data_IF_557797922357
#
_entry.id   IF_557797922357
#
_cell.length_a   1.000
_cell.length_b   1.000
_cell.length_c   1.000
_cell.angle_alpha   90.00
_cell.angle_beta   90.00
_cell.angle_gamma   90.00
#
_symmetry.space_group_name_H-M   'P 1'
#
loop_
_entity.id
_entity.type
_entity.pdbx_description
1 polymer ?
#
# COMPACT_ATOMS: atom_id res chain seq x y z
N UNK A 1 1.47 -19.91 22.12
CA UNK A 1 0.70 -18.65 22.25
C UNK A 1 2.22 -17.69 23.16
N UNK A 2 2.63 -18.44 24.48
CA UNK A 2 3.39 -17.66 25.12
C UNK A 2 4.61 -16.93 24.70
N UNK A 3 5.34 -17.51 23.58
CA UNK A 3 6.70 -17.06 22.72
C UNK A 3 6.62 -16.18 22.11
N UNK A 4 5.74 -16.08 21.43
CA UNK A 4 5.35 -15.20 20.11
C UNK A 4 4.70 -13.98 20.90
N UNK A 5 4.08 -13.75 21.90
CA UNK A 5 3.53 -12.70 22.95
C UNK A 5 5.06 -11.59 23.38
N UNK A 6 5.89 -12.93 23.49
CA UNK A 6 7.19 -12.83 24.52
C UNK A 6 8.53 -11.84 23.17
N UNK A 7 8.26 -12.38 22.24
CA UNK A 7 9.36 -12.07 21.00
C UNK A 7 8.53 -10.92 20.88
N UNK A 8 7.13 -10.64 20.02
CA UNK A 8 6.41 -9.10 20.34
C UNK A 8 6.36 -7.99 21.34
N UNK A 9 6.57 -8.06 22.51
CA UNK A 9 6.34 -7.61 23.62
C UNK A 9 8.31 -7.35 23.88
N UNK A 10 9.44 -8.14 23.74
CA UNK A 10 10.62 -8.08 23.63
C UNK A 10 11.44 -6.89 22.27
N UNK A 11 10.51 -6.98 21.24
CA UNK A 11 10.67 -6.24 20.07
C UNK A 11 10.14 -4.75 20.23
N UNK A 12 9.00 -4.24 20.85
CA UNK A 12 8.31 -3.02 21.44
C UNK A 12 9.12 -2.55 22.82
N UNK A 13 9.53 -3.29 23.54
CA UNK A 13 10.55 -2.69 24.36
C UNK A 13 11.84 -2.62 24.17
N UNK A 14 12.31 -2.59 23.16
CA UNK A 14 13.62 -2.28 22.38
C UNK A 14 13.31 -1.20 21.71
N UNK A 15 12.19 -1.18 21.31
CA UNK A 15 11.14 0.21 19.84
C UNK A 15 11.17 1.66 20.81
N UNK A 16 10.97 1.05 22.26
CA UNK A 16 10.66 2.56 22.96
C UNK A 16 11.53 2.78 23.89
N UNK A 17 13.39 2.51 23.25
CA UNK A 17 14.18 2.65 23.84
C UNK A 17 15.05 3.97 22.78
N UNK A 18 14.76 3.34 21.82
CA UNK A 18 15.40 4.09 20.15
C UNK A 18 14.39 5.22 20.10
N UNK A 19 13.06 5.64 20.75
CA UNK A 19 12.29 6.92 20.12
C UNK A 19 12.39 7.86 20.23
N UNK A 20 14.08 8.16 21.19
CA UNK A 20 14.48 9.78 21.79
C UNK A 20 15.49 10.44 21.15
N UNK A 21 16.20 9.37 19.79
CA UNK A 21 17.13 10.12 18.70
C UNK A 21 17.09 9.95 17.50
N UNK A 22 16.12 11.18 16.73
CA UNK A 22 16.44 11.15 15.37
C UNK A 22 16.23 10.08 14.58
N UNK A 23 15.64 10.20 13.11
CA UNK A 23 16.19 9.55 11.91
C UNK A 23 17.22 8.61 11.73
N UNK A 24 17.90 7.49 12.44
CA UNK A 24 19.15 6.72 13.07
C UNK A 24 18.76 6.26 11.96
N UNK A 25 19.58 6.69 10.80
CA UNK A 25 20.02 5.90 9.47
C UNK A 25 19.85 4.11 10.20
N UNK A 26 19.28 3.30 9.90
CA UNK A 26 19.35 1.98 10.26
C UNK A 26 20.63 1.50 9.66
N UNK A 27 21.55 1.15 11.37
CA UNK A 27 23.12 0.30 10.87
C UNK A 27 22.72 -1.17 10.66
N UNK A 28 23.60 -1.19 10.26
CA UNK A 28 24.31 -2.52 9.68
C UNK A 28 23.86 -3.88 10.82
N UNK A 29 24.49 -3.96 11.86
CA UNK A 29 23.95 -4.83 13.06
C UNK A 29 22.32 -5.06 13.49
N UNK A 30 21.88 -3.82 13.37
CA UNK A 30 20.34 -3.82 13.73
C UNK A 30 20.21 -4.68 12.33
N UNK A 31 20.06 -4.55 11.25
CA UNK A 31 19.26 -5.21 10.34
C UNK A 31 19.92 -6.49 9.78
N UNK A 32 21.41 -6.88 10.22
CA UNK A 32 22.13 -8.15 10.34
C UNK A 32 21.00 -8.81 11.41
N UNK A 33 20.66 -8.40 12.89
CA UNK A 33 19.96 -9.34 13.78
C UNK A 33 18.45 -9.47 13.57
N UNK A 34 17.88 -8.62 12.87
CA UNK A 34 16.72 -8.66 12.28
C UNK A 34 16.72 -9.77 11.32
N UNK A 35 17.76 -10.25 10.17
CA UNK A 35 17.81 -10.83 9.26
C UNK A 35 17.90 -12.68 10.25
N UNK A 36 18.67 -12.45 11.29
CA UNK A 36 18.70 -13.70 11.99
C UNK A 36 17.61 -14.09 12.70
N UNK A 37 16.90 -13.18 12.71
CA UNK A 37 15.51 -13.35 13.88
C UNK A 37 15.00 -14.02 12.64
N UNK A 38 14.90 -13.40 11.66
CA UNK A 38 13.84 -13.74 10.78
C UNK A 38 13.77 -15.48 10.18
N UNK A 39 15.42 -15.02 9.95
CA UNK A 39 15.76 -16.77 9.40
C UNK A 39 15.79 -17.98 10.55
N UNK A 40 15.80 -17.77 11.86
CA UNK A 40 15.70 -18.59 12.49
C UNK A 40 14.08 -19.28 13.11
N UNK A 41 13.27 -18.02 13.03
CA UNK A 41 11.93 -18.65 12.66
C UNK A 41 11.57 -19.64 12.07
N UNK A 42 10.90 -20.39 12.61
CA UNK A 42 10.83 -22.00 11.64
C UNK A 42 9.20 -21.68 10.63
N UNK A 43 8.22 -20.85 11.31
CA UNK A 43 7.05 -20.40 11.00
C UNK A 43 7.36 -19.32 9.60
N UNK A 44 6.70 -19.71 8.54
CA UNK A 44 6.66 -18.82 7.13
C UNK A 44 6.14 -17.46 7.32
N UNK A 45 4.72 -17.68 7.40
CA UNK A 45 3.83 -16.42 7.84
C UNK A 45 4.73 -14.99 9.48
N UNK A 46 5.16 -15.75 10.09
CA UNK A 46 5.70 -15.37 11.05
C UNK A 46 6.88 -14.45 10.56
N UNK A 47 7.87 -15.29 9.76
CA UNK A 47 9.03 -14.27 9.28
C UNK A 47 8.69 -13.39 7.96
N UNK A 48 7.79 -13.63 7.18
CA UNK A 48 7.27 -12.48 6.55
C UNK A 48 6.78 -11.48 7.08
N UNK A 49 6.02 -11.61 8.41
CA UNK A 49 5.60 -10.60 9.44
C UNK A 49 6.80 -9.70 10.19
N UNK A 50 8.00 -10.26 10.49
CA UNK A 50 9.37 -10.32 11.03
C UNK A 50 9.77 -8.79 9.80
N UNK A 51 10.09 -9.52 8.70
CA UNK A 51 10.56 -8.92 7.55
C UNK A 51 10.04 -7.30 7.22
N UNK A 52 8.48 -7.55 7.05
CA UNK A 52 7.62 -6.56 6.50
C UNK A 52 7.78 -5.27 7.97
N UNK A 53 7.25 -5.72 9.19
CA UNK A 53 7.18 -4.99 10.49
C UNK A 53 8.70 -3.71 10.24
N UNK A 54 9.81 -4.85 10.18
CA UNK A 54 11.11 -4.05 10.21
C UNK A 54 11.13 -3.04 8.71
N UNK A 55 10.75 -3.21 7.71
CA UNK A 55 10.55 -2.61 6.44
C UNK A 55 9.84 -1.05 6.94
N UNK A 56 8.35 -1.32 7.42
CA UNK A 56 7.53 -0.43 7.90
C UNK A 56 8.26 0.58 9.46
N UNK A 57 9.09 0.28 9.94
CA UNK A 57 9.81 1.13 10.72
C UNK A 57 10.72 2.16 9.74
N UNK A 58 11.62 1.61 8.41
CA UNK A 58 12.57 1.84 7.77
C UNK A 58 11.97 2.70 6.28
N UNK A 59 10.67 2.97 6.31
CA UNK A 59 10.06 3.05 5.17
C UNK A 59 10.63 4.68 4.84
N UNK A 60 10.99 4.34 3.33
CA UNK A 60 11.62 5.18 2.88
C UNK A 60 13.08 5.72 2.75
N UNK A 61 13.83 4.50 3.41
CA UNK A 61 15.42 4.23 3.47
C UNK A 61 15.54 3.38 2.49
N UNK A 62 16.74 3.49 1.73
CA UNK A 62 17.03 2.47 0.69
C UNK A 62 17.11 0.76 1.23
N UNK A 63 18.24 0.50 2.84
CA UNK A 63 18.52 -0.12 3.32
C UNK A 63 17.41 -0.94 4.00
N UNK A 64 16.63 -0.72 3.94
CA UNK A 64 15.29 -1.24 4.18
C UNK A 64 14.14 -1.92 2.94
N UNK A 65 14.85 -1.95 1.88
CA UNK A 65 14.00 -2.53 0.44
C UNK A 65 14.64 -4.12 0.87
N UNK A 66 16.16 -4.14 1.46
CA UNK A 66 16.38 -5.60 1.38
C UNK A 66 15.40 -6.31 2.54
N UNK A 67 14.72 -5.77 3.32
CA UNK A 67 13.61 -6.66 4.36
C UNK A 67 12.33 -7.00 3.00
N UNK A 68 12.22 -6.19 2.21
CA UNK A 68 11.39 -6.43 1.18
C UNK A 68 11.85 -7.27 0.00
N UNK A 69 12.36 -7.17 -0.56
CA UNK A 69 13.35 -8.33 -1.52
C UNK A 69 13.31 -9.71 -0.60
N UNK A 70 13.66 -9.75 0.42
CA UNK A 70 13.69 -11.12 1.47
C UNK A 70 12.18 -11.48 1.82
N UNK A 71 11.19 -10.72 1.92
CA UNK A 71 9.76 -10.69 2.09
C UNK A 71 9.31 -11.49 0.59
N UNK A 72 9.50 -10.73 -0.42
CA UNK A 72 9.18 -11.23 -1.46
C UNK A 72 9.55 -12.21 -2.31
N UNK A 73 10.68 -12.61 -2.22
CA UNK A 73 11.91 -13.78 -2.24
C UNK A 73 11.08 -14.96 -1.71
N UNK A 74 10.83 -14.90 -0.30
CA UNK A 74 9.95 -15.55 0.14
C UNK A 74 8.89 -16.22 0.04
N UNK A 75 7.90 -15.29 -0.19
CA UNK A 75 6.43 -15.52 -0.39
C UNK A 75 6.04 -15.92 -1.87
N UNK A 76 6.99 -15.95 -2.71
CA UNK A 76 7.09 -16.55 -3.94
C UNK A 76 7.35 -17.64 -3.63
N UNK A 77 8.48 -18.06 -3.55
CA UNK A 77 9.22 -19.49 -3.15
C UNK A 77 8.10 -20.34 -2.46
N UNK A 78 7.25 -19.86 -1.38
CA UNK A 78 6.36 -20.46 -0.63
C UNK A 78 4.96 -20.54 -1.24
N UNK A 79 4.66 -19.44 -2.64
CA UNK A 79 3.61 -19.44 -3.35
C UNK A 79 2.30 -18.77 -1.95
N UNK A 80 2.53 -18.01 -1.65
CA UNK A 80 1.79 -17.08 -0.56
C UNK A 80 1.30 -15.74 -1.09
N UNK A 81 0.44 -16.01 -2.08
CA UNK A 81 -0.08 -15.14 -2.83
C UNK A 81 -0.26 -13.65 -2.30
N UNK A 82 -0.89 -13.61 -0.98
CA UNK A 82 -1.77 -12.84 -0.25
C UNK A 82 -0.70 -11.67 0.14
N UNK A 83 0.45 -12.61 0.55
CA UNK A 83 1.74 -11.99 0.98
C UNK A 83 2.63 -11.81 -0.09
N UNK A 84 2.75 -11.98 -0.92
CA UNK A 84 3.52 -11.49 -2.41
C UNK A 84 2.83 -10.01 -2.26
N UNK A 85 1.40 -9.97 -2.74
CA UNK A 85 0.56 -8.69 -3.00
C UNK A 85 1.32 -7.74 -2.11
N UNK A 86 1.16 -8.02 -0.93
CA UNK A 86 1.13 -6.80 0.23
C UNK A 86 2.54 -6.33 0.22
N UNK A 87 3.84 -7.44 -0.63
CA UNK A 87 5.14 -6.94 -0.04
C UNK A 87 5.30 -5.77 -1.33
N UNK A 88 4.90 -6.21 -2.78
CA UNK A 88 4.41 -5.47 -3.90
C UNK A 88 3.53 -4.59 -3.86
N UNK A 89 2.45 -3.92 -2.75
CA UNK A 89 1.87 -2.71 -2.34
C UNK A 89 3.26 -1.77 -1.27
N UNK A 90 3.56 -2.61 -0.58
CA UNK A 90 4.86 -2.40 0.31
C UNK A 90 6.03 -1.49 -0.57
N UNK A 91 6.54 -1.96 -1.52
CA UNK A 91 7.55 -1.59 -2.23
C UNK A 91 6.80 -0.17 -3.16
N UNK A 92 5.28 -0.09 -3.57
CA UNK A 92 4.90 1.39 -3.81
C UNK A 92 4.70 2.29 -3.18
N UNK A 93 4.72 1.99 -1.63
CA UNK A 93 4.06 2.81 -0.72
C UNK A 93 5.77 3.54 -0.50
N UNK A 94 6.81 2.18 -0.33
CA UNK A 94 8.41 3.23 -0.41
C UNK A 94 8.57 4.13 -1.19
N UNK A 95 8.29 4.27 -2.61
CA UNK A 95 8.36 4.85 -3.49
C UNK A 95 7.43 6.05 -3.27
N UNK A 96 6.27 5.91 -3.18
CA UNK A 96 5.16 6.95 -2.58
C UNK A 96 5.88 7.73 -1.09
N UNK A 97 5.84 7.38 -0.44
CA UNK A 97 6.68 8.03 0.43
C UNK A 97 8.44 8.77 0.45
N UNK A 98 9.30 8.14 -0.55
CA UNK A 98 10.20 8.98 -1.26
C UNK A 98 9.84 9.87 -2.43
N UNK A 99 8.53 10.11 -2.62
CA UNK A 99 8.12 11.35 -4.11
C UNK A 99 8.48 10.72 -5.20
N UNK A 100 8.82 9.59 -5.25
CA UNK A 100 9.49 8.67 -6.74
C UNK A 100 8.47 7.70 -7.35
N UNK A 101 7.68 8.80 -8.08
CA UNK A 101 6.59 8.16 -8.95
C UNK A 101 6.47 7.03 -9.47
N UNK A 102 8.11 7.35 -10.44
CA UNK A 102 8.79 6.60 -11.67
C UNK A 102 8.60 5.12 -11.11
N UNK A 103 9.49 4.94 -10.06
CA UNK A 103 9.77 3.61 -9.33
C UNK A 103 8.09 2.93 -8.92
N UNK A 104 7.70 4.12 -8.03
CA UNK A 104 6.14 3.92 -7.83
C UNK A 104 5.15 2.85 -8.87
N UNK A 105 5.13 3.60 -9.81
CA UNK A 105 4.40 3.16 -11.25
C UNK A 105 4.99 1.84 -11.66
N UNK A 106 6.28 1.74 -11.68
CA UNK A 106 6.66 0.88 -12.09
C UNK A 106 6.40 -0.64 -11.29
N UNK A 107 6.37 -0.52 -9.64
CA UNK A 107 5.99 -1.73 -9.19
C UNK A 107 4.09 -1.79 -9.20
N UNK A 108 3.80 -0.77 -9.03
CA UNK A 108 2.45 -0.76 -9.53
C UNK A 108 2.17 -1.59 -10.82
N UNK A 109 3.20 -1.73 -11.90
CA UNK A 109 2.16 -2.35 -12.90
C UNK A 109 2.66 -4.03 -12.76
N UNK A 110 3.67 -4.18 -11.94
CA UNK A 110 4.08 -5.51 -11.26
C UNK A 110 2.55 -6.39 -10.17
N UNK A 111 2.02 -5.21 -9.78
CA UNK A 111 1.21 -5.29 -8.51
C UNK A 111 -0.03 -5.46 -9.22
N UNK A 112 -0.40 -4.66 -10.60
CA UNK A 112 -1.33 -5.27 -11.40
C UNK A 112 -1.31 -6.78 -11.73
N UNK A 113 -0.38 -7.10 -12.81
CA UNK A 113 -0.11 -8.20 -13.09
C UNK A 113 -0.54 -9.45 -12.03
N UNK A 114 0.12 -9.45 -10.83
CA UNK A 114 0.09 -10.46 -9.81
C UNK A 114 -1.46 -10.40 -9.41
N UNK A 115 -1.83 -8.74 -9.10
CA UNK A 115 -3.63 -9.00 -8.90
C UNK A 115 -4.28 -9.92 -9.69
N UNK A 116 -4.46 -9.58 -11.16
CA UNK A 116 -5.33 -10.61 -11.84
C UNK A 116 -4.94 -12.21 -12.02
N UNK A 117 -3.67 -11.91 -11.90
CA UNK A 117 -2.93 -13.75 -11.96
C UNK A 117 -3.98 -14.35 -10.25
N UNK A 118 -3.70 -13.70 -9.13
CA UNK A 118 -4.46 -14.27 -7.86
C UNK A 118 -6.08 -13.89 -8.10
N UNK A 119 -6.54 -13.03 -8.82
CA UNK A 119 -8.12 -12.14 -8.76
C UNK A 119 -8.44 -11.71 -7.33
N UNK A 120 -7.05 -11.00 -6.38
CA UNK A 120 -7.11 -10.26 -5.81
C UNK A 120 -6.81 -9.01 -5.57
N UNK A 121 -7.33 -7.61 -6.02
CA UNK A 121 -8.05 -6.67 -6.69
C UNK A 121 -7.18 -5.36 -5.43
N UNK A 122 -7.47 -5.58 -4.15
CA UNK A 122 -7.72 -4.67 -3.07
C UNK A 122 -6.44 -3.91 -3.03
N UNK A 123 -5.26 -4.36 -2.82
CA UNK A 123 -3.85 -3.07 -2.95
C UNK A 123 -3.64 -2.27 -4.60
N UNK A 124 -3.98 -3.22 -5.36
CA UNK A 124 -3.91 -3.09 -6.63
C UNK A 124 -5.05 -1.31 -6.67
N UNK A 125 -5.70 -1.48 -6.55
CA UNK A 125 -7.04 -0.23 -6.69
C UNK A 125 -6.29 0.47 -5.60
N UNK A 126 -5.86 0.34 -4.12
CA UNK A 126 -5.57 1.45 -3.48
C UNK A 126 -4.32 2.10 -4.21
N UNK A 127 -2.90 1.26 -4.43
CA UNK A 127 -2.29 2.05 -5.22
C UNK A 127 -2.45 3.08 -6.33
N UNK A 128 -3.35 2.48 -7.07
CA UNK A 128 -3.59 3.46 -8.57
C UNK A 128 -4.68 4.04 -7.69
N UNK A 129 -5.29 4.81 -6.94
CA UNK A 129 -5.96 5.73 -6.21
C UNK A 129 -4.96 6.59 -5.70
N UNK A 130 -3.61 6.25 -5.11
CA UNK A 130 -2.81 6.89 -4.29
C UNK A 130 -2.19 7.77 -6.00
N UNK A 131 -2.07 6.81 -7.04
CA UNK A 131 -1.18 8.06 -7.91
C UNK A 131 -2.12 8.88 -8.36
N UNK A 132 -3.42 8.77 -8.74
CA UNK A 132 -4.27 9.64 -9.05
C UNK A 132 -4.36 11.23 -7.90
N UNK A 133 -4.60 10.69 -6.95
CA UNK A 133 -4.33 11.85 -5.86
C UNK A 133 -2.86 12.44 -6.32
N UNK A 134 -1.70 12.00 -6.42
CA UNK A 134 -0.40 12.39 -6.37
C UNK A 134 -0.25 13.35 -7.58
N UNK A 135 -0.91 12.66 -8.51
CA UNK A 135 -1.11 13.21 -10.31
C UNK A 135 -2.07 14.74 -9.79
N UNK A 136 -3.26 14.43 -9.57
CA UNK A 136 -4.13 16.13 -9.19
C UNK A 136 -3.09 17.01 -8.20
N UNK A 137 -2.32 16.36 -7.09
CA UNK A 137 -1.20 17.33 -6.61
C UNK A 137 -0.33 18.11 -7.42
N UNK A 138 0.44 17.57 -8.44
CA UNK A 138 1.27 18.24 -9.23
C UNK A 138 0.02 18.78 -10.89
N UNK A 139 -1.27 19.15 -10.56
CA UNK A 139 -1.29 19.45 -11.35
C UNK A 139 -1.94 18.82 -12.51
N UNK A 140 -2.02 17.56 -12.85
CA UNK A 140 -2.20 16.81 -13.67
C UNK A 140 -3.37 15.98 -13.87
N UNK A 141 -4.73 16.90 -13.37
CA UNK A 141 -6.13 16.96 -13.21
C UNK A 141 -7.06 16.24 -14.22
N UNK A 142 -6.57 16.11 -15.52
CA UNK A 142 -7.11 15.85 -16.59
C UNK A 142 -6.96 14.85 -16.90
N UNK A 143 -5.53 13.76 -16.80
CA UNK A 143 -4.88 12.53 -16.89
C UNK A 143 -5.46 12.22 -15.17
N UNK A 144 -5.99 12.65 -14.29
CA UNK A 144 -6.12 11.69 -13.25
C UNK A 144 -7.55 11.35 -13.26
N UNK A 145 -8.35 12.27 -14.11
CA UNK A 145 -9.94 12.16 -14.32
C UNK A 145 -10.10 11.12 -15.32
N UNK A 146 -9.07 10.81 -16.60
CA UNK A 146 -9.50 9.91 -17.27
C UNK A 146 -9.12 8.61 -16.29
N UNK A 147 -8.18 8.35 -16.10
CA UNK A 147 -7.46 7.38 -15.29
C UNK A 147 -8.95 6.45 -14.69
N UNK A 148 -9.64 7.24 -13.50
CA UNK A 148 -10.12 7.27 -12.70
C UNK A 148 -11.58 6.51 -14.12
N UNK A 149 -11.45 7.33 -14.74
CA UNK A 149 -12.76 6.64 -15.67
C UNK A 149 -12.34 4.98 -16.29
N UNK A 150 -10.90 5.06 -16.45
CA UNK A 150 -10.83 3.76 -16.87
C UNK A 150 -10.78 2.69 -15.79
N UNK A 151 -10.27 3.31 -14.58
CA UNK A 151 -10.50 2.05 -13.49
C UNK A 151 -11.52 2.29 -12.69
N UNK A 152 -13.21 2.72 -13.18
CA UNK A 152 -14.29 2.40 -13.07
C UNK A 152 -14.47 1.42 -13.95
N UNK A 153 -14.56 1.27 -15.02
CA UNK A 153 -14.63 0.68 -16.58
C UNK A 153 -13.54 -0.64 -16.16
N UNK A 154 -12.73 -0.71 -15.87
CA UNK A 154 -12.14 -1.95 -15.36
C UNK A 154 -12.87 -3.23 -14.20
N UNK A 155 -12.65 -1.61 -13.44
CA UNK A 155 -13.58 -2.51 -11.92
C UNK A 155 -14.92 -3.13 -12.58
N UNK A 156 -15.45 -2.78 -13.31
CA UNK A 156 -16.94 -3.10 -13.82
C UNK A 156 -16.78 -4.10 -14.51
N UNK A 157 -15.93 -4.38 -15.64
CA UNK A 157 -15.51 -5.32 -16.29
C UNK A 157 -15.64 -6.49 -15.51
N UNK A 158 -14.30 -6.40 -14.43
CA UNK A 158 -14.05 -7.72 -13.92
C UNK A 158 -15.23 -7.92 -12.20
N UNK A 159 -16.36 -7.17 -12.38
CA UNK A 159 -17.64 -7.04 -11.23
C UNK A 159 -16.70 -6.84 -9.97
N UNK A 160 -15.65 -5.91 -9.78
CA UNK A 160 -14.83 -5.99 -8.39
C UNK A 160 -15.72 -4.79 -7.71
N UNK A 161 -16.42 -5.17 -6.80
CA UNK A 161 -17.35 -4.04 -5.96
C UNK A 161 -16.95 -2.84 -5.66
N UNK A 162 -15.99 -3.28 -4.78
CA UNK A 162 -15.11 -2.45 -3.53
C UNK A 162 -13.88 -1.42 -5.01
N UNK A 163 -13.48 -2.24 -6.11
CA UNK A 163 -12.87 -1.12 -7.10
C UNK A 163 -13.85 -0.53 -7.74
N UNK A 164 -15.22 -0.48 -7.89
CA UNK A 164 -16.20 0.48 -8.35
C UNK A 164 -16.28 2.07 -7.52
N UNK A 165 -16.14 1.43 -6.69
CA UNK A 165 -16.58 2.84 -5.22
C UNK A 165 -15.02 3.16 -4.84
N UNK A 166 -13.69 2.04 -5.32
CA UNK A 166 -12.93 3.01 -5.05
C UNK A 166 -12.47 4.61 -6.41
N UNK A 167 -12.95 3.59 -7.85
CA UNK A 167 -12.70 4.75 -8.81
C UNK A 167 -13.60 5.63 -8.91
N UNK A 168 -14.77 5.70 -8.08
CA UNK A 168 -15.83 6.86 -8.18
C UNK A 168 -15.02 7.70 -7.30
N UNK A 169 -14.57 7.36 -6.34
CA UNK A 169 -13.66 8.16 -5.28
C UNK A 169 -12.74 8.90 -5.58
N UNK A 170 -12.19 8.05 -6.71
CA UNK A 170 -10.71 8.88 -7.39
C UNK A 170 -11.22 9.60 -8.69
N UNK A 171 -12.15 9.41 -9.09
CA UNK A 171 -13.07 10.75 -10.12
C UNK A 171 -13.66 11.30 -9.24
N UNK A 172 -14.11 11.71 -8.14
CA UNK A 172 -14.59 12.72 -7.47
C UNK A 172 -13.98 13.58 -6.84
N UNK A 173 -12.75 12.75 -6.20
CA UNK A 173 -11.39 13.24 -5.71
C UNK A 173 -10.25 14.76 -7.01
N UNK A 174 -10.38 14.01 -8.24
CA UNK A 174 -10.05 14.45 -9.47
C UNK A 174 -10.53 15.60 -10.23
N UNK A 175 -11.93 15.23 -9.96
CA UNK A 175 -12.73 16.48 -10.12
C UNK A 175 -12.92 17.72 -9.25
N UNK A 176 -12.57 17.19 -7.69
CA UNK A 176 -12.85 18.11 -7.07
C UNK A 176 -11.32 19.34 -7.05
N UNK A 177 -10.14 18.58 -7.50
CA UNK A 177 -8.91 19.49 -7.73
C UNK A 177 -9.28 20.13 -9.23
N UNK A 178 -9.73 19.74 -9.97
CA UNK A 178 -10.16 20.39 -11.31
C UNK A 178 -11.12 21.69 -11.09
N UNK A 179 -11.26 21.40 -9.75
CA UNK A 179 -12.73 22.84 -9.56
C UNK A 179 -14.20 22.36 -9.92
N UNK A 180 -14.47 21.01 -10.75
CA UNK A 180 -15.29 20.56 -11.48
C UNK A 180 -16.44 20.19 -10.20
N UNK A 181 -17.11 21.06 -9.12
CA UNK A 181 -17.47 20.52 -8.10
C UNK A 181 -19.11 20.10 -8.13
N UNK A 182 -19.65 20.35 -8.93
CA UNK A 182 -20.65 19.46 -9.32
C UNK A 182 -20.38 18.28 -10.01
N UNK A 183 -19.57 17.94 -10.56
CA UNK A 183 -19.34 16.48 -11.12
C UNK A 183 -19.04 15.89 -9.85
N UNK A 184 -17.38 16.59 -8.94
CA UNK A 184 -17.30 15.64 -8.15
C UNK A 184 -18.51 15.52 -7.25
N UNK A 185 -19.70 15.71 -6.58
CA UNK A 185 -20.66 15.37 -5.58
C UNK A 185 -21.34 14.48 -6.66
N UNK A 186 -21.58 14.94 -7.91
CA UNK A 186 -22.22 13.81 -8.60
C UNK A 186 -21.74 12.17 -8.10
N UNK A 187 -19.96 12.11 -8.39
CA UNK A 187 -19.38 11.35 -8.27
C UNK A 187 -19.23 10.60 -6.93
N UNK A 188 -19.01 11.50 -5.96
CA UNK A 188 -19.37 10.94 -4.43
C UNK A 188 -20.77 10.42 -4.46
N UNK A 189 -21.76 10.92 -4.73
CA UNK A 189 -23.11 10.22 -4.59
C UNK A 189 -23.30 8.83 -4.91
N UNK A 190 -22.76 8.72 -6.07
CA UNK A 190 -22.61 7.49 -7.42
C UNK A 190 -21.70 6.06 -6.41
N UNK A 191 -20.85 7.05 -5.51
CA UNK A 191 -19.80 5.92 -5.04
C UNK A 191 -20.65 5.62 -3.57
N UNK A 192 -21.35 6.60 -3.15
CA UNK A 192 -22.60 6.33 -1.61
C UNK A 192 -23.46 5.09 -2.27
N UNK A 193 -24.16 5.38 -3.41
CA UNK A 193 -25.12 4.24 -3.98
C UNK A 193 -24.17 2.83 -4.31
N UNK A 194 -22.94 2.73 -4.33
CA UNK A 194 -22.61 1.34 -4.43
C UNK A 194 -22.12 0.68 -3.46
N UNK A 195 -21.41 1.84 -1.97
CA UNK A 195 -21.30 1.02 -1.06
C UNK A 195 -21.69 2.39 0.13
N UNK A 196 -22.90 2.40 0.25
CA UNK A 196 -24.19 2.94 1.71
C UNK A 196 -23.30 3.13 3.44
N UNK A 197 -22.68 2.00 3.54
CA UNK A 197 -21.73 1.79 5.11
C UNK A 197 -20.71 2.47 4.55
N UNK A 198 -20.08 3.22 4.05
CA UNK A 198 -19.31 4.11 3.56
C UNK A 198 -18.96 5.68 4.17
N UNK A 199 -20.25 5.88 4.22
CA UNK A 199 -20.23 7.28 5.09
C UNK A 199 -19.49 7.29 6.26
N UNK A 200 -18.83 6.35 7.04
CA UNK A 200 -18.18 6.84 8.27
C UNK A 200 -16.36 6.90 7.53
N UNK A 201 -16.32 6.44 5.78
CA UNK A 201 -15.01 6.53 5.34
C UNK A 201 -14.40 8.20 4.47
N UNK A 202 -16.13 8.28 4.14
CA UNK A 202 -16.26 9.80 2.81
C UNK A 202 -16.21 11.23 4.03
N UNK A 203 -15.91 11.15 5.29
CA UNK A 203 -15.72 12.14 5.87
C UNK A 203 -14.32 12.84 6.53
N UNK A 204 -13.68 10.99 6.28
CA UNK A 204 -12.37 11.26 6.47
C UNK A 204 -11.33 12.18 5.11
N UNK A 205 -11.77 12.14 3.99
CA UNK A 205 -11.50 12.34 2.95
C UNK A 205 -11.71 13.73 1.86
N UNK A 206 -12.42 14.54 2.99
CA UNK A 206 -13.04 15.81 2.79
C UNK A 206 -12.10 17.05 3.67
N UNK A 207 -11.12 16.70 3.77
CA UNK A 207 -10.15 17.92 4.32
C UNK A 207 -9.04 17.81 3.31
#
# INVERSE_FOLDING_TARGET
MKKATFILLFMMGILSLINAESSALMNKQFRDSIFQTAKSEPNDTLRLQILREAFQQYIGQDAALEFLDSALALSKQKEMHEEELGALFDYCRHYEYRGDLSNMEQYFRILKESSYQYKDYSFYYTIWLAILQIRCAQGDTEYAIMQAKEMQKEAIRIKYKSGTFVSLIALAQAQDFAEQYNEAIASYKQALAVNPDANNYSLLLIH
#
